data_IF_649836170285
#
_entry.id   IF_649836170285
#
_cell.length_a   1.000
_cell.length_b   1.000
_cell.length_c   1.000
_cell.angle_alpha   90.00
_cell.angle_beta   90.00
_cell.angle_gamma   90.00
#
_symmetry.space_group_name_H-M   'P 1'
#
loop_
_entity.id
_entity.type
_entity.pdbx_description
1 polymer ?
#
# COMPACT_ATOMS: atom_id res chain seq x y z
N UNK A 1 -36.81 35.06 -25.26
CA UNK A 1 -35.68 35.99 -25.12
C UNK A 1 -34.59 34.98 -25.56
N UNK A 2 -34.60 35.06 -26.98
CA UNK A 2 -33.78 34.39 -27.90
C UNK A 2 -32.10 34.75 -27.69
N UNK A 3 -31.35 33.87 -27.22
CA UNK A 3 -29.88 34.08 -26.62
C UNK A 3 -29.50 33.82 -28.13
N UNK A 4 -29.31 34.61 -29.20
CA UNK A 4 -27.96 35.28 -30.45
C UNK A 4 -26.80 34.99 -30.16
N UNK A 5 -26.04 33.41 -30.09
CA UNK A 5 -24.48 32.82 -29.93
C UNK A 5 -24.32 32.92 -31.17
N UNK A 6 -24.29 34.28 -31.60
CA UNK A 6 -22.68 33.75 -33.20
C UNK A 6 -22.18 33.43 -32.84
N UNK A 7 -21.67 32.10 -33.36
CA UNK A 7 -20.45 31.31 -33.53
C UNK A 7 -19.92 31.69 -34.32
N UNK A 8 -18.62 32.52 -34.46
CA UNK A 8 -17.69 32.56 -35.41
C UNK A 8 -17.36 31.73 -36.18
N UNK A 9 -18.01 31.50 -37.65
CA UNK A 9 -17.78 30.24 -38.86
C UNK A 9 -16.40 31.40 -39.51
N UNK A 10 -15.79 29.70 -39.53
CA UNK A 10 -14.34 29.73 -40.02
C UNK A 10 -14.31 30.42 -41.29
N UNK A 11 -15.51 31.08 -42.00
CA UNK A 11 -15.66 31.40 -43.69
C UNK A 11 -15.65 32.69 -43.36
N UNK A 12 -15.99 33.37 -42.15
CA UNK A 12 -15.49 34.96 -41.81
C UNK A 12 -14.47 35.63 -42.31
N UNK A 13 -13.67 35.24 -42.48
CA UNK A 13 -12.22 35.23 -42.67
C UNK A 13 -11.59 35.71 -43.83
N UNK A 14 -11.63 37.17 -43.76
CA UNK A 14 -11.01 38.21 -44.89
C UNK A 14 -9.37 38.49 -44.61
N UNK A 15 -8.86 38.50 -45.58
CA UNK A 15 -7.49 38.20 -45.89
C UNK A 15 -7.35 39.58 -45.51
N UNK A 16 -6.89 40.44 -44.18
CA UNK A 16 -6.40 41.57 -43.79
C UNK A 16 -6.93 41.89 -42.26
N UNK A 17 -7.90 40.98 -42.25
CA UNK A 17 -8.34 41.34 -40.44
C UNK A 17 -6.76 40.67 -39.78
N UNK A 18 -6.98 41.54 -38.56
CA UNK A 18 -5.74 41.23 -37.77
C UNK A 18 -6.61 39.79 -36.77
N UNK A 19 -5.78 38.83 -36.83
CA UNK A 19 -5.81 37.58 -35.93
C UNK A 19 -5.77 37.86 -34.79
N UNK A 20 -7.17 37.42 -33.55
CA UNK A 20 -7.31 37.89 -32.11
C UNK A 20 -5.94 37.26 -31.54
N UNK A 21 -5.63 38.28 -31.40
CA UNK A 21 -4.25 37.33 -30.36
C UNK A 21 -4.14 36.26 -29.44
N UNK A 22 -3.41 35.31 -29.68
CA UNK A 22 -3.42 33.86 -28.81
C UNK A 22 -3.64 34.37 -27.02
N UNK A 23 -3.54 35.58 -26.52
CA UNK A 23 -3.58 35.87 -25.29
C UNK A 23 -5.57 36.53 -25.26
N UNK A 24 -6.04 36.57 -25.82
CA UNK A 24 -7.29 37.13 -25.76
C UNK A 24 -8.24 35.81 -25.83
N UNK A 25 -7.89 34.57 -26.56
CA UNK A 25 -8.66 33.64 -26.85
C UNK A 25 -8.81 32.93 -24.85
N UNK A 26 -7.16 32.80 -24.30
CA UNK A 26 -7.47 32.29 -23.04
C UNK A 26 -7.92 33.15 -22.07
N UNK A 27 -8.57 34.48 -21.54
CA UNK A 27 -8.89 34.80 -21.15
C UNK A 27 -10.69 34.59 -21.23
N UNK A 28 -10.88 34.53 -22.51
CA UNK A 28 -12.11 34.30 -23.07
C UNK A 28 -13.16 33.30 -21.95
N UNK A 29 -11.96 31.86 -22.27
CA UNK A 29 -12.05 30.54 -22.15
C UNK A 29 -11.91 30.60 -20.43
N UNK A 30 -11.43 31.40 -19.32
CA UNK A 30 -11.16 31.39 -17.86
C UNK A 30 -12.31 31.78 -17.36
N UNK A 31 -13.39 33.06 -18.17
CA UNK A 31 -14.16 34.14 -17.83
C UNK A 31 -15.92 32.72 -17.75
N UNK A 32 -15.16 31.70 -18.98
CA UNK A 32 -16.71 31.05 -18.98
C UNK A 32 -16.82 29.65 -18.15
N UNK A 33 -15.58 29.27 -17.54
CA UNK A 33 -15.38 28.47 -16.35
C UNK A 33 -15.89 28.95 -14.52
N UNK A 34 -15.72 30.31 -14.46
CA UNK A 34 -16.00 30.56 -13.40
C UNK A 34 -17.43 31.29 -13.44
N UNK A 35 -18.17 31.44 -14.49
CA UNK A 35 -19.99 31.29 -14.51
C UNK A 35 -20.58 30.05 -14.61
N UNK A 36 -19.90 29.10 -15.00
CA UNK A 36 -20.29 27.82 -15.05
C UNK A 36 -20.51 26.79 -13.25
N UNK A 37 -19.15 27.38 -12.79
CA UNK A 37 -19.11 27.09 -11.73
C UNK A 37 -20.12 27.50 -10.42
N UNK A 38 -20.80 29.17 -11.10
CA UNK A 38 -21.73 29.51 -10.50
C UNK A 38 -23.19 29.28 -10.35
N UNK A 39 -23.03 28.69 -11.48
CA UNK A 39 -24.64 27.80 -11.78
C UNK A 39 -25.37 26.80 -11.05
N UNK A 40 -23.52 26.10 -10.93
CA UNK A 40 -24.25 24.60 -9.88
C UNK A 40 -24.46 24.67 -8.49
N UNK A 41 -24.09 25.85 -7.47
CA UNK A 41 -24.13 25.91 -6.39
C UNK A 41 -25.95 26.49 -6.80
N UNK A 42 -26.47 26.60 -7.22
CA UNK A 42 -27.77 27.19 -6.73
C UNK A 42 -29.17 26.04 -7.08
N UNK A 43 -28.56 24.98 -7.21
CA UNK A 43 -29.55 24.02 -6.56
C UNK A 43 -29.15 22.51 -6.21
N UNK A 44 -29.73 23.14 -4.88
CA UNK A 44 -29.51 21.68 -4.01
C UNK A 44 -30.70 22.64 -2.60
N UNK A 45 -32.03 22.37 -3.04
CA UNK A 45 -33.03 22.08 -1.82
C UNK A 45 -34.14 21.29 -2.32
N UNK A 46 -33.98 20.09 -0.94
CA UNK A 46 -35.48 19.63 -0.49
C UNK A 46 -34.82 18.63 0.08
N UNK A 47 -34.96 18.22 1.62
CA UNK A 47 -35.36 16.97 2.21
C UNK A 47 -36.30 16.56 2.25
N UNK A 48 -36.90 14.94 1.69
CA UNK A 48 -38.31 14.70 2.30
C UNK A 48 -38.42 13.71 3.08
N UNK A 49 -39.02 14.12 4.25
CA UNK A 49 -38.61 12.48 4.85
C UNK A 49 -40.57 11.91 4.44
N UNK A 50 -40.01 10.28 4.80
CA UNK A 50 -41.15 9.23 5.51
C UNK A 50 -40.31 7.79 5.81
N UNK A 51 -40.20 8.09 7.13
CA UNK A 51 -41.32 7.77 8.19
C UNK A 51 -42.04 5.97 7.35
N UNK A 52 -41.13 5.17 7.92
CA UNK A 52 -42.04 3.85 8.35
C UNK A 52 -41.04 3.36 9.75
N UNK A 53 -41.93 3.08 10.53
CA UNK A 53 -42.04 2.20 11.46
C UNK A 53 -42.42 0.91 11.55
N UNK A 54 -41.58 -0.37 11.86
CA UNK A 54 -42.52 -1.38 11.69
C UNK A 54 -41.83 -2.30 13.33
N UNK A 55 -42.70 -1.69 14.03
CA UNK A 55 -42.54 -2.23 15.54
C UNK A 55 -42.57 -4.22 15.56
N UNK A 56 -41.48 -4.55 16.05
CA UNK A 56 -41.61 -6.48 16.57
C UNK A 56 -41.78 -6.63 17.67
N UNK A 57 -42.63 -6.76 18.16
CA UNK A 57 -42.89 -7.45 19.77
C UNK A 57 -42.71 -8.80 20.21
N UNK A 58 -41.65 -8.84 20.92
CA UNK A 58 -41.69 -10.34 21.78
C UNK A 58 -42.44 -11.79 21.85
N UNK A 59 -42.32 -12.17 21.50
CA UNK A 59 -42.16 -12.89 23.33
C UNK A 59 -41.00 -13.73 23.38
N UNK A 60 -40.29 -13.74 24.89
CA UNK A 60 -40.26 -14.39 25.94
C UNK A 60 -39.82 -15.97 25.79
N UNK A 61 -38.31 -16.31 25.76
CA UNK A 61 -37.54 -17.82 26.58
C UNK A 61 -36.33 -17.30 27.09
N UNK A 62 -36.27 -17.25 27.90
CA UNK A 62 -35.50 -17.17 29.24
C UNK A 62 -35.40 -18.55 29.97
N UNK A 63 -33.89 -19.24 29.81
CA UNK A 63 -33.71 -20.55 30.66
C UNK A 63 -32.33 -19.80 31.61
N UNK A 64 -32.91 -20.01 32.46
CA UNK A 64 -32.07 -19.34 33.90
C UNK A 64 -30.28 -20.66 33.69
N UNK A 65 -29.19 -19.76 33.98
CA UNK A 65 -27.95 -20.69 34.10
C UNK A 65 -27.62 -19.78 35.79
N UNK A 66 -27.51 -21.27 36.57
CA UNK A 66 -27.07 -21.24 38.06
C UNK A 66 -25.83 -20.69 37.99
N UNK A 67 -25.74 -19.69 38.46
CA UNK A 67 -23.89 -19.60 38.76
C UNK A 67 -23.25 -20.50 39.58
N UNK A 68 -22.27 -21.70 39.07
CA UNK A 68 -21.73 -22.44 39.80
C UNK A 68 -20.70 -22.00 39.92
N UNK A 69 -20.15 -21.20 41.44
CA UNK A 69 -18.99 -21.34 41.71
C UNK A 69 -18.07 -21.98 42.22
N UNK A 70 -17.33 -22.60 41.36
CA UNK A 70 -16.14 -23.48 41.85
C UNK A 70 -15.21 -22.93 41.77
N UNK A 71 -14.65 -22.90 43.07
CA UNK A 71 -12.49 -21.94 43.28
C UNK A 71 -12.43 -22.64 42.52
N UNK A 72 -10.86 -22.62 42.50
CA UNK A 72 -9.29 -23.57 42.72
C UNK A 72 -8.02 -23.17 41.94
N UNK A 73 -7.60 -22.19 42.92
CA UNK A 73 -5.84 -22.67 42.91
C UNK A 73 -5.32 -21.67 41.73
N UNK A 74 -4.24 -20.61 42.02
CA UNK A 74 -3.04 -20.11 42.00
C UNK A 74 -2.18 -21.07 41.99
N UNK A 75 -1.30 -21.23 41.01
CA UNK A 75 -0.37 -21.98 40.95
C UNK A 75 1.06 -21.25 41.22
N UNK A 76 1.50 -21.64 42.46
CA UNK A 76 2.71 -20.85 42.86
C UNK A 76 3.81 -20.73 42.10
N UNK A 77 4.85 -19.52 42.06
CA UNK A 77 5.86 -19.53 41.35
C UNK A 77 7.07 -20.60 41.41
N UNK A 78 7.19 -21.37 40.17
CA UNK A 78 8.23 -22.13 40.26
C UNK A 78 9.58 -21.46 40.37
N UNK A 79 10.53 -21.88 41.61
CA UNK A 79 11.97 -21.39 41.50
C UNK A 79 12.82 -22.16 40.98
N UNK A 80 14.18 -21.32 40.20
CA UNK A 80 14.89 -22.52 39.91
C UNK A 80 14.97 -23.28 38.59
N UNK A 81 15.74 -23.54 37.75
CA UNK A 81 16.81 -23.86 37.46
C UNK A 81 17.51 -23.16 36.06
N UNK A 82 19.07 -22.42 36.41
CA UNK A 82 20.53 -21.99 36.13
C UNK A 82 21.09 -22.99 34.90
N UNK A 83 20.71 -22.21 33.74
CA UNK A 83 21.70 -22.75 32.72
C UNK A 83 22.49 -22.33 32.64
N UNK A 84 23.76 -22.16 32.30
CA UNK A 84 25.28 -21.63 32.04
C UNK A 84 25.00 -20.83 30.49
N UNK A 85 25.48 -19.72 31.09
CA UNK A 85 26.03 -18.93 29.42
C UNK A 85 27.37 -19.70 28.79
N UNK A 86 26.40 -20.17 27.89
CA UNK A 86 27.55 -20.41 26.49
C UNK A 86 28.30 -19.51 26.25
N UNK A 87 29.42 -18.89 26.88
CA UNK A 87 30.39 -18.07 26.33
C UNK A 87 30.58 -18.18 24.73
N UNK A 88 29.72 -18.16 23.65
CA UNK A 88 30.46 -18.21 22.13
C UNK A 88 31.71 -17.07 21.95
N UNK A 89 33.25 -17.76 21.85
CA UNK A 89 33.94 -16.85 21.34
C UNK A 89 33.51 -15.76 20.13
N UNK A 90 33.61 -14.68 20.39
CA UNK A 90 33.74 -14.07 19.51
C UNK A 90 34.72 -14.26 18.61
N UNK A 91 34.10 -15.35 17.17
CA UNK A 91 35.26 -15.23 16.23
C UNK A 91 35.83 -14.05 15.37
N UNK A 92 36.55 -13.53 15.73
CA UNK A 92 37.47 -12.48 14.73
C UNK A 92 37.30 -12.42 13.34
N UNK A 93 36.35 -12.03 13.28
CA UNK A 93 35.68 -11.67 11.64
C UNK A 93 36.62 -10.65 11.24
N UNK A 94 37.43 -11.27 9.79
CA UNK A 94 38.29 -10.81 9.31
C UNK A 94 37.93 -9.60 8.24
N UNK A 95 36.64 -9.67 8.02
CA UNK A 95 35.82 -8.72 7.63
C UNK A 95 35.98 -7.25 8.30
N UNK A 96 35.75 -7.34 9.90
CA UNK A 96 35.85 -5.91 9.97
C UNK A 96 37.45 -5.00 9.93
N UNK A 97 38.44 -5.75 10.02
CA UNK A 97 39.97 -5.48 9.65
C UNK A 97 40.29 -4.38 8.32
N UNK A 98 39.08 -5.40 7.43
CA UNK A 98 39.25 -4.66 6.18
C UNK A 98 38.56 -3.84 5.84
N UNK A 99 37.47 -3.62 6.50
CA UNK A 99 36.80 -2.33 6.42
C UNK A 99 37.76 -0.92 7.36
N UNK A 100 38.52 -0.86 8.17
CA UNK A 100 39.06 -0.31 9.37
C UNK A 100 40.76 0.15 8.17
N UNK A 101 40.71 -0.86 7.45
CA UNK A 101 41.81 -0.19 6.83
C UNK A 101 41.89 0.33 5.19
N UNK A 102 40.80 0.13 4.97
CA UNK A 102 40.29 0.97 3.82
C UNK A 102 39.92 2.60 4.45
N UNK A 103 39.23 2.50 5.73
CA UNK A 103 38.79 3.95 6.35
C UNK A 103 40.60 4.86 6.48
N UNK A 104 41.40 4.13 6.95
CA UNK A 104 42.86 4.85 6.82
C UNK A 104 43.04 5.49 5.82
N UNK A 105 43.16 4.73 4.69
CA UNK A 105 43.78 4.98 3.22
C UNK A 105 42.88 6.05 2.66
N UNK A 106 41.49 6.51 2.77
CA UNK A 106 40.81 7.53 2.47
C UNK A 106 41.00 8.57 3.68
N UNK A 107 41.21 8.45 4.40
CA UNK A 107 42.34 9.48 5.29
C UNK A 107 43.02 10.29 5.05
N UNK A 108 44.45 9.41 4.49
CA UNK A 108 45.17 9.87 4.06
C UNK A 108 45.52 10.70 2.68
N UNK A 109 44.31 10.66 2.02
CA UNK A 109 44.43 11.53 0.73
C UNK A 109 43.86 12.75 0.74
N UNK A 110 43.00 12.82 1.85
CA UNK A 110 42.23 14.38 2.19
C UNK A 110 43.54 15.81 2.55
N UNK A 111 44.50 15.15 2.98
CA UNK A 111 45.52 16.35 3.77
C UNK A 111 46.14 17.07 2.63
N UNK A 112 45.95 17.23 1.64
CA UNK A 112 46.44 18.18 0.70
C UNK A 112 45.27 19.14 0.42
N UNK A 113 45.08 19.82 1.42
CA UNK A 113 44.42 21.04 0.98
C UNK A 113 45.60 22.23 0.87
N UNK A 114 45.12 22.24 -0.66
CA UNK A 114 46.54 23.21 -1.34
C UNK A 114 45.88 24.76 -0.78
N UNK A 115 46.52 25.75 0.10
CA UNK A 115 46.32 26.89 0.67
C UNK A 115 46.05 27.95 -0.87
N UNK A 116 45.39 27.82 -1.42
CA UNK A 116 44.18 28.74 -1.86
C UNK A 116 44.58 29.91 -1.24
N UNK A 117 45.21 30.58 -1.95
CA UNK A 117 45.59 32.26 -1.14
C UNK A 117 44.48 33.21 -1.93
N UNK A 118 43.54 33.49 -1.26
CA UNK A 118 42.62 34.16 -1.78
C UNK A 118 43.15 35.79 -1.39
N UNK A 119 43.31 36.24 -2.79
CA UNK A 119 43.63 37.79 -2.69
C UNK A 119 42.63 38.33 -1.42
N UNK A 120 42.58 39.52 -0.77
CA UNK A 120 42.46 40.29 -0.26
C UNK A 120 41.44 41.46 -1.09
N UNK A 121 40.96 40.92 -1.67
CA UNK A 121 39.72 41.84 -2.63
C UNK A 121 38.67 42.77 -1.59
N UNK A 122 38.42 44.04 -1.64
CA UNK A 122 38.45 44.93 -0.38
C UNK A 122 36.71 44.52 -0.65
N UNK A 123 35.92 44.66 0.67
CA UNK A 123 34.71 44.30 0.57
C UNK A 123 34.06 45.19 -0.38
N UNK A 124 34.06 46.38 -0.89
CA UNK A 124 33.62 47.08 -1.68
C UNK A 124 33.71 46.38 -2.93
N UNK A 125 34.78 46.22 -3.46
CA UNK A 125 34.87 45.13 -4.86
C UNK A 125 34.10 43.77 -4.78
N UNK A 126 33.51 43.29 -3.70
CA UNK A 126 33.12 41.90 -3.85
C UNK A 126 31.66 42.73 -3.47
N UNK A 127 31.12 43.55 -3.32
CA UNK A 127 29.75 44.12 -3.52
C UNK A 127 29.39 44.82 -4.77
N UNK A 128 30.59 45.62 -5.45
CA UNK A 128 30.16 45.77 -6.90
C UNK A 128 29.92 44.60 -7.60
N UNK A 129 30.45 43.95 -7.43
CA UNK A 129 30.60 42.35 -8.19
C UNK A 129 29.41 41.22 -8.20
N UNK A 130 28.76 41.82 -6.77
CA UNK A 130 27.36 40.73 -6.10
C UNK A 130 26.20 41.76 -7.13
N UNK A 131 26.30 42.88 -7.06
CA UNK A 131 24.95 44.12 -7.54
C UNK A 131 25.03 44.10 -9.18
N UNK A 132 26.27 43.71 -9.84
CA UNK A 132 26.18 43.72 -10.96
C UNK A 132 25.84 42.05 -11.82
N UNK A 133 26.26 40.86 -11.03
CA UNK A 133 25.77 39.70 -11.66
C UNK A 133 24.12 39.58 -11.19
N UNK A 134 23.77 40.52 -9.97
CA UNK A 134 22.54 40.09 -9.67
C UNK A 134 21.63 40.84 -10.86
N UNK A 135 22.15 41.93 -11.83
CA UNK A 135 21.34 42.92 -12.35
C UNK A 135 21.29 42.42 -13.66
N UNK A 136 22.48 41.40 -13.91
CA UNK A 136 22.37 40.03 -15.06
C UNK A 136 21.77 39.33 -15.28
N UNK A 137 21.63 38.84 -13.77
CA UNK A 137 21.10 37.27 -13.26
C UNK A 137 19.12 37.95 -13.65
N UNK A 138 18.63 38.98 -13.39
CA UNK A 138 17.38 39.46 -13.64
C UNK A 138 16.75 39.66 -14.65
N UNK A 139 18.03 39.82 -15.93
CA UNK A 139 17.39 40.36 -17.33
C UNK A 139 17.13 38.81 -18.28
N UNK A 140 18.18 38.43 -17.43
CA UNK A 140 18.26 36.66 -18.25
C UNK A 140 17.22 35.53 -17.72
N UNK A 141 16.63 36.24 -16.56
CA UNK A 141 15.41 35.26 -15.99
C UNK A 141 13.95 35.45 -16.87
N UNK A 142 14.28 36.13 -17.84
CA UNK A 142 13.07 36.65 -19.07
C UNK A 142 12.82 35.49 -19.93
N UNK A 143 13.25 34.57 -19.43
CA UNK A 143 12.21 33.18 -20.09
C UNK A 143 12.55 31.66 -19.67
N UNK A 144 12.54 31.60 -17.92
CA UNK A 144 12.65 30.67 -17.50
C UNK A 144 11.37 29.66 -18.34
N UNK A 145 11.97 28.83 -19.36
CA UNK A 145 11.17 27.96 -20.28
C UNK A 145 11.20 26.99 -19.16
N UNK A 146 10.40 26.93 -18.81
CA UNK A 146 10.02 24.68 -17.66
C UNK A 146 10.42 24.28 -18.80
N UNK A 147 11.34 23.36 -18.46
CA UNK A 147 12.22 22.40 -19.68
C UNK A 147 10.75 21.21 -19.35
N UNK A 148 10.17 21.31 -21.17
CA UNK A 148 8.61 20.20 -21.45
C UNK A 148 9.12 18.91 -20.12
N UNK A 149 8.16 19.03 -19.57
CA UNK A 149 7.91 17.63 -18.43
C UNK A 149 8.21 16.47 -19.46
N UNK A 150 8.84 15.92 -18.81
CA UNK A 150 9.91 14.53 -19.74
C UNK A 150 8.73 13.81 -19.97
N UNK A 151 7.22 13.73 -19.19
CA UNK A 151 6.88 12.77 -19.64
C UNK A 151 5.16 13.52 -19.91
N UNK A 152 4.93 13.30 -20.76
CA UNK A 152 3.47 13.42 -21.38
C UNK A 152 2.44 13.48 -19.94
N UNK A 153 1.64 14.39 -19.37
CA UNK A 153 0.33 14.22 -18.68
C UNK A 153 -0.28 12.87 -18.64
N UNK A 154 -0.85 12.30 -19.92
CA UNK A 154 -1.31 11.11 -19.97
C UNK A 154 -0.56 9.77 -20.18
N UNK A 155 1.13 9.86 -19.65
CA UNK A 155 2.14 8.50 -19.36
C UNK A 155 1.91 8.58 -17.63
N UNK A 156 2.26 10.42 -17.40
CA UNK A 156 1.81 10.05 -15.61
C UNK A 156 0.94 9.82 -15.43
N UNK A 157 -0.34 9.13 -16.12
CA UNK A 157 -1.87 8.87 -15.54
C UNK A 157 -1.56 7.34 -16.06
N UNK A 158 -1.28 7.13 -17.17
CA UNK A 158 -0.95 5.79 -17.18
C UNK A 158 0.16 4.77 -15.99
N UNK A 159 0.86 5.53 -15.75
CA UNK A 159 2.06 5.07 -15.08
C UNK A 159 1.40 4.90 -13.66
N UNK A 160 0.68 5.91 -13.15
CA UNK A 160 -0.31 5.97 -11.41
C UNK A 160 -1.55 4.86 -11.44
N UNK A 161 -1.81 4.94 -12.51
CA UNK A 161 -3.25 3.89 -12.20
C UNK A 161 -1.98 1.85 -12.71
N UNK A 162 -1.29 2.31 -13.71
CA UNK A 162 -0.60 0.65 -14.06
C UNK A 162 -0.17 0.40 -12.53
N UNK A 163 0.52 1.51 -11.96
CA UNK A 163 1.11 0.94 -10.55
C UNK A 163 0.21 0.83 -9.57
N UNK A 164 -0.91 1.28 -9.67
CA UNK A 164 -1.80 1.21 -8.76
C UNK A 164 -2.73 -0.52 -9.07
N UNK A 165 -2.61 -0.61 -9.75
CA UNK A 165 -3.85 -1.66 -10.70
C UNK A 165 -2.27 -3.16 -10.51
N UNK A 166 -1.18 -2.80 -10.66
CA UNK A 166 -0.17 -4.17 -10.21
C UNK A 166 -0.27 -4.29 -8.30
N UNK A 167 -0.25 -2.97 -7.34
CA UNK A 167 0.17 -3.58 -6.70
C UNK A 167 -1.42 -3.86 -6.16
N UNK A 168 -2.49 -3.61 -6.68
CA UNK A 168 -3.59 -4.31 -6.13
C UNK A 168 -3.55 -5.74 -6.27
N UNK A 169 -3.33 -6.13 -7.73
CA UNK A 169 -2.89 -7.29 -8.27
C UNK A 169 -1.74 -8.42 -7.57
N UNK A 170 -0.66 -7.96 -7.10
CA UNK A 170 0.24 -8.62 -5.79
C UNK A 170 -0.67 -8.54 -4.33
N UNK A 171 -0.87 -7.57 -4.06
CA UNK A 171 -1.97 -7.84 -2.53
C UNK A 171 -3.16 -8.63 -2.95
N UNK A 172 -3.97 -8.95 -4.06
CA UNK A 172 -5.14 -9.59 -3.95
C UNK A 172 -4.55 -11.26 -4.08
N UNK A 173 -3.39 -11.66 -4.95
CA UNK A 173 -2.36 -12.43 -5.05
C UNK A 173 -1.45 -12.80 -3.83
N UNK A 174 -1.03 -12.09 -2.92
CA UNK A 174 -0.78 -12.62 -1.38
C UNK A 174 -2.03 -12.40 -0.65
N UNK A 175 -2.74 -12.17 -0.70
CA UNK A 175 -4.05 -13.04 -0.14
C UNK A 175 -4.88 -14.21 -0.40
N UNK A 176 -4.84 -15.06 -1.41
CA UNK A 176 -4.99 -16.29 -2.11
C UNK A 176 -4.48 -17.01 -1.33
N UNK A 177 -4.74 -18.43 -0.59
CA UNK A 177 -4.26 -19.64 -0.61
C UNK A 177 -4.54 -20.78 -1.61
N UNK A 178 -4.02 -21.62 -2.28
CA UNK A 178 -4.70 -23.09 -2.68
C UNK A 178 -4.76 -23.93 -1.19
N UNK A 179 -5.28 -24.53 -0.85
CA UNK A 179 -5.38 -25.57 0.25
C UNK A 179 -5.72 -26.98 -0.49
N UNK A 180 -5.04 -27.60 -0.37
CA UNK A 180 -5.15 -29.58 -0.65
C UNK A 180 -5.46 -30.52 0.44
N UNK A 181 -5.50 -31.26 0.08
CA UNK A 181 -5.55 -32.86 1.24
C UNK A 181 -5.80 -32.78 2.28
N UNK A 182 -6.72 -32.34 2.45
CA UNK A 182 -8.19 -31.72 3.71
C UNK A 182 -7.93 -32.94 4.31
N UNK A 183 -7.07 -33.28 5.91
CA UNK A 183 -7.21 -34.24 6.50
C UNK A 183 -8.99 -34.26 7.07
N UNK A 184 -9.31 -35.76 7.67
CA UNK A 184 -11.02 -35.79 8.01
C UNK A 184 -11.19 -35.40 9.23
N UNK A 185 -9.92 -35.21 10.18
CA UNK A 185 -10.30 -34.56 11.14
C UNK A 185 -10.37 -33.04 11.01
N UNK A 186 -10.07 -32.22 10.14
CA UNK A 186 -10.64 -31.12 10.14
C UNK A 186 -11.44 -30.61 8.84
N UNK A 187 -12.09 -31.56 8.28
CA UNK A 187 -13.70 -31.95 7.51
C UNK A 187 -14.91 -31.88 8.95
N UNK A 188 -14.12 -33.12 9.97
CA UNK A 188 -15.28 -33.24 11.13
C UNK A 188 -15.71 -31.97 12.05
N UNK A 189 -14.35 -31.50 12.16
CA UNK A 189 -14.59 -29.77 12.83
C UNK A 189 -14.97 -28.21 12.12
N UNK A 190 -15.02 -28.69 10.83
CA UNK A 190 -14.68 -27.19 10.42
C UNK A 190 -15.50 -27.76 9.08
N UNK A 191 -17.39 -27.13 8.58
CA UNK A 191 -18.12 -27.65 8.00
C UNK A 191 -17.65 -27.29 6.27
N UNK A 192 -17.14 -25.85 6.19
CA UNK A 192 -16.63 -25.32 5.18
C UNK A 192 -16.06 -25.96 4.24
N UNK A 193 -15.11 -27.72 4.84
CA UNK A 193 -13.89 -28.36 4.16
C UNK A 193 -15.02 -29.71 3.30
N UNK A 194 -16.15 -29.57 4.06
CA UNK A 194 -17.09 -30.93 3.36
C UNK A 194 -17.09 -31.32 2.38
N UNK A 195 -16.82 -30.40 1.87
CA UNK A 195 -17.15 -30.28 -0.48
C UNK A 195 -15.84 -30.37 -0.95
N UNK A 196 -15.28 -31.64 -1.00
CA UNK A 196 -14.47 -31.53 -2.08
C UNK A 196 -12.78 -31.78 -1.55
N UNK A 197 -11.60 -32.39 -2.55
CA UNK A 197 -10.61 -32.53 -2.33
C UNK A 197 -9.95 -31.51 -1.85
N UNK A 198 -10.16 -30.16 -2.82
CA UNK A 198 -9.44 -29.04 -2.94
C UNK A 198 -10.02 -27.41 -2.96
N UNK A 199 -9.28 -26.69 -2.01
CA UNK A 199 -9.94 -25.54 -1.66
C UNK A 199 -9.37 -24.18 -2.15
N UNK A 200 -9.84 -23.04 -2.46
CA UNK A 200 -9.72 -21.58 -2.43
C UNK A 200 -9.78 -21.03 -1.86
N UNK A 201 -8.73 -20.25 -0.61
CA UNK A 201 -8.99 -19.58 0.56
C UNK A 201 -8.63 -18.58 0.93
N UNK A 202 -9.04 -17.53 1.04
CA UNK A 202 -8.41 -16.19 1.96
C UNK A 202 -7.78 -16.26 2.71
N UNK A 203 -6.51 -16.04 2.95
CA UNK A 203 -5.30 -16.09 4.31
C UNK A 203 -5.63 -15.19 4.75
N UNK A 204 -5.74 -15.05 6.22
CA UNK A 204 -5.57 -13.92 7.51
C UNK A 204 -4.21 -13.60 7.17
N UNK A 205 -3.40 -14.07 6.86
CA UNK A 205 -2.03 -13.09 6.66
C UNK A 205 -1.24 -13.40 5.29
N UNK A 206 -0.31 -12.23 4.78
CA UNK A 206 0.15 -11.41 3.63
C UNK A 206 1.67 -12.49 3.31
N UNK A 207 2.20 -12.92 3.97
CA UNK A 207 3.34 -14.14 3.65
C UNK A 207 3.45 -15.28 4.61
N UNK A 208 3.16 -15.95 3.22
CA UNK A 208 3.31 -17.49 3.81
C UNK A 208 2.95 -18.40 2.41
N UNK A 209 3.18 -19.92 1.91
CA UNK A 209 3.32 -20.85 0.85
C UNK A 209 1.53 -20.39 0.32
N UNK A 210 1.64 -19.92 -1.08
CA UNK A 210 0.69 -19.61 -2.01
C UNK A 210 -0.21 -21.05 -1.82
N UNK A 211 1.12 -22.67 -1.32
CA UNK A 211 -0.41 -24.03 -1.69
C UNK A 211 -0.01 -24.33 -0.53
N UNK A 212 -0.74 -25.04 0.38
CA UNK A 212 -0.96 -25.58 1.52
C UNK A 212 -1.38 -27.25 1.79
N UNK A 213 -0.44 -27.62 2.35
CA UNK A 213 -1.71 -29.12 1.95
C UNK A 213 -1.26 -29.03 3.71
N UNK A 214 -2.80 -29.48 3.82
CA UNK A 214 -3.15 -30.00 5.61
C UNK A 214 -2.93 -31.41 5.95
N UNK A 215 -2.87 -32.16 5.17
CA UNK A 215 -2.53 -33.40 5.59
C UNK A 215 -1.16 -33.76 5.96
N UNK A 216 0.03 -32.86 5.34
CA UNK A 216 1.29 -32.68 6.09
C UNK A 216 1.55 -31.93 7.59
N UNK A 217 -0.01 -31.88 8.15
CA UNK A 217 0.12 -31.95 9.44
C UNK A 217 -0.67 -32.76 10.18
N UNK A 218 -1.03 -33.41 9.79
CA UNK A 218 -1.68 -34.96 10.30
C UNK A 218 -0.79 -35.97 10.53
N UNK A 219 -0.77 -36.28 11.59
CA UNK A 219 0.37 -37.79 12.22
C UNK A 219 -0.34 -38.71 11.70
N UNK A 220 -0.53 -40.18 11.15
CA UNK A 220 -1.67 -40.94 11.72
C UNK A 220 -1.47 -42.15 12.68
N UNK A 221 0.22 -41.73 12.68
CA UNK A 221 0.33 -42.78 13.83
C UNK A 221 -0.37 -42.39 15.53
N UNK A 222 -0.48 -41.22 15.34
CA UNK A 222 -0.88 -40.29 16.88
C UNK A 222 -2.13 -40.69 17.00
N UNK A 223 -2.96 -40.64 17.92
CA UNK A 223 -4.25 -40.72 17.89
C UNK A 223 -4.93 -39.18 17.81
N UNK A 224 -6.34 -38.80 16.76
CA UNK A 224 -6.56 -38.03 16.47
C UNK A 224 -6.68 -37.22 17.37
N UNK A 225 -6.68 -35.63 17.31
CA UNK A 225 -6.84 -34.84 18.61
C UNK A 225 -6.39 -33.66 18.12
N UNK A 226 -7.65 -32.82 17.65
CA UNK A 226 -8.00 -31.52 17.33
C UNK A 226 -7.19 -30.53 17.70
N UNK A 227 -6.86 -30.29 19.01
CA UNK A 227 -5.94 -29.07 19.92
C UNK A 227 -4.58 -29.15 19.96
N UNK A 228 -3.97 -30.35 19.41
CA UNK A 228 -2.66 -31.66 19.31
C UNK A 228 -2.58 -30.63 17.21
N UNK A 229 -3.40 -31.38 16.58
CA UNK A 229 -3.68 -30.63 15.10
C UNK A 229 -3.41 -28.96 14.76
N UNK A 230 -4.15 -28.57 15.58
CA UNK A 230 -4.24 -27.11 15.50
C UNK A 230 -3.11 -26.75 16.59
N UNK A 231 -2.33 -26.97 17.25
CA UNK A 231 -0.89 -26.53 17.81
C UNK A 231 0.05 -26.30 16.12
N UNK A 232 0.31 -27.77 15.81
CA UNK A 232 1.16 -27.89 14.78
C UNK A 232 0.94 -26.79 13.48
N UNK A 233 -0.48 -26.46 13.24
CA UNK A 233 -0.36 -25.20 12.16
C UNK A 233 -0.33 -24.60 12.77
N UNK A 234 -0.08 -23.87 13.80
CA UNK A 234 1.07 -22.82 14.52
C UNK A 234 0.16 -21.59 13.21
N UNK A 235 0.72 -20.50 12.36
CA UNK A 235 0.22 -19.78 11.77
C UNK A 235 -0.13 -20.00 10.91
N UNK A 236 -0.21 -21.02 10.83
CA UNK A 236 -1.48 -21.93 9.54
C UNK A 236 -3.04 -21.81 10.32
N UNK A 237 -2.85 -21.88 11.38
CA UNK A 237 -4.51 -22.50 11.96
C UNK A 237 -5.75 -21.21 12.17
N UNK A 238 -5.60 -20.04 11.06
CA UNK A 238 -6.36 -19.34 10.91
C UNK A 238 -7.22 -19.80 10.00
N UNK A 239 -6.88 -20.48 8.80
CA UNK A 239 -7.35 -20.96 7.78
C UNK A 239 -8.21 -21.93 8.42
N UNK A 240 -8.14 -22.70 9.35
CA UNK A 240 -8.88 -23.87 9.61
C UNK A 240 -9.82 -22.85 11.16
N UNK A 241 -9.27 -22.11 11.44
CA UNK A 241 -10.20 -21.54 12.52
C UNK A 241 -11.32 -20.27 11.93
N UNK A 242 -11.06 -20.25 10.62
CA UNK A 242 -12.78 -18.83 10.44
C UNK A 242 -12.03 -19.03 9.06
N UNK A 243 -12.49 -20.22 8.29
CA UNK A 243 -12.12 -20.65 6.42
C UNK A 243 -13.33 -19.72 6.16
N UNK A 244 -12.55 -18.68 5.09
CA UNK A 244 -13.16 -18.21 3.77
C UNK A 244 -12.77 -18.37 2.47
N UNK A 245 -14.14 -19.92 2.48
CA UNK A 245 -13.27 -20.28 1.07
C UNK A 245 -14.59 -19.79 0.07
N UNK A 246 -13.38 -19.21 -0.69
CA UNK A 246 -13.56 -18.43 -2.36
C UNK A 246 -14.09 -19.50 -3.17
N UNK A 247 -13.53 -20.70 -3.14
CA UNK A 247 -14.11 -21.92 -4.55
C UNK A 247 -13.64 -23.10 -4.15
N UNK A 248 -13.88 -24.22 -4.62
CA UNK A 248 -13.86 -25.63 -4.29
C UNK A 248 -13.76 -26.38 -5.70
N UNK A 249 -13.06 -27.13 -5.85
CA UNK A 249 -12.61 -27.89 -6.85
C UNK A 249 -12.75 -29.24 -6.49
N UNK A 250 -13.34 -29.80 -7.69
CA UNK A 250 -14.29 -31.53 -7.59
C UNK A 250 -13.44 -32.32 -7.70
N UNK A 251 -11.69 -31.24 -8.42
CA UNK A 251 -11.19 -32.52 -8.52
C UNK A 251 -9.71 -31.99 -8.03
N UNK A 252 -8.59 -32.39 -6.97
CA UNK A 252 -7.21 -32.22 -6.78
C UNK A 252 -6.42 -32.31 -7.94
N UNK A 253 -5.83 -31.04 -8.68
CA UNK A 253 -5.19 -31.21 -10.11
C UNK A 253 -3.55 -30.95 -9.67
N UNK A 254 -3.21 -30.99 -8.21
CA UNK A 254 -1.97 -30.94 -7.97
C UNK A 254 -1.76 -32.78 -7.68
N UNK A 255 -2.70 -33.76 -7.45
CA UNK A 255 -2.53 -34.87 -7.11
C UNK A 255 -2.63 -36.17 -8.89
N UNK A 256 -3.07 -35.17 -9.71
CA UNK A 256 -3.21 -35.99 -11.08
C UNK A 256 -1.83 -35.78 -11.64
N UNK A 257 -0.64 -35.26 -10.85
CA UNK A 257 0.62 -35.04 -12.10
C UNK A 257 1.76 -36.24 -11.24
N UNK A 258 1.18 -37.38 -10.60
CA UNK A 258 1.95 -38.49 -10.26
C UNK A 258 1.54 -40.00 -11.14
#
# INVERSE_FOLDING_TARGET
>A
MSDDRQRFDNNDWHEGMILPSRKDTHNRNRKKKAKQASAVRGASVEPKAELAATTFTEPVAEPAREPVVEPVREPEPVVELAEPATEHPLEDHPALQEIQLARAEATATSAVTDAVRIPDVSWAEKQARLDDDRTQHEEAAGDDVDPPPFFTTWQRVMLWTGTALVTLCILAWGKIGYVHNVPDIVRHNVSAYDRGPAFLVVKPWWFGPPVIDLAQYDRPEETPNWELYHARLGDYAGIVENPHVLWYYRSDFLLNSY
#
